data_IF_869348098856
#
_entry.id   IF_869348098856
#
_cell.length_a   1.000
_cell.length_b   1.000
_cell.length_c   1.000
_cell.angle_alpha   90.00
_cell.angle_beta   90.00
_cell.angle_gamma   90.00
#
_symmetry.space_group_name_H-M   'P 1'
#
loop_
_entity.id
_entity.type
_entity.pdbx_description
1 polymer ?
#
# COMPACT_ATOMS: atom_id res chain seq x y z
N UNK A 1 -6.62 13.84 27.54
CA UNK A 1 -5.65 12.94 26.57
C UNK A 1 -6.15 12.90 25.27
N UNK A 2 -4.95 13.50 24.35
CA UNK A 2 -5.22 13.97 22.94
C UNK A 2 -5.25 12.88 22.54
N UNK A 3 -5.91 12.36 22.23
CA UNK A 3 -6.61 11.31 20.88
C UNK A 3 -6.50 12.05 19.67
N UNK A 4 -5.00 11.30 19.37
CA UNK A 4 -4.68 11.37 17.90
C UNK A 4 -5.86 11.18 16.71
N UNK A 5 -6.68 12.20 16.29
CA UNK A 5 -7.55 11.42 15.00
C UNK A 5 -6.48 11.13 13.81
N UNK A 6 -7.16 9.78 13.49
CA UNK A 6 -5.98 9.47 12.03
C UNK A 6 -6.47 10.86 11.47
N UNK A 7 -4.97 11.22 10.37
CA UNK A 7 -5.28 12.38 9.74
C UNK A 7 -6.13 11.95 8.74
N UNK A 8 -6.91 12.65 8.14
CA UNK A 8 -7.94 12.11 6.54
C UNK A 8 -7.02 11.90 5.73
N UNK A 9 -7.14 10.90 5.02
CA UNK A 9 -6.82 10.28 4.06
C UNK A 9 -7.14 11.18 2.77
N UNK A 10 -6.14 11.89 2.17
CA UNK A 10 -6.83 12.34 0.98
C UNK A 10 -7.08 12.14 -0.68
N UNK A 11 -5.94 11.07 -0.55
CA UNK A 11 -5.92 9.99 -1.98
C UNK A 11 -4.68 9.06 -2.07
N UNK A 12 -4.92 9.10 -3.01
CA UNK A 12 -3.26 7.96 -3.22
C UNK A 12 -2.74 8.94 -4.65
N UNK A 13 -1.73 8.94 -4.72
CA UNK A 13 -0.88 9.12 -5.80
C UNK A 13 -0.85 8.64 -7.06
N UNK A 14 -0.92 9.38 -8.51
CA UNK A 14 -1.21 8.46 -9.47
C UNK A 14 -0.22 7.49 -9.53
N UNK A 15 1.60 7.30 -9.60
CA UNK A 15 2.31 6.68 -9.81
C UNK A 15 2.48 5.57 -8.53
N UNK A 16 1.83 5.78 -7.45
CA UNK A 16 1.88 4.75 -6.22
C UNK A 16 0.44 3.95 -6.58
N UNK A 17 -0.31 4.63 -7.25
CA UNK A 17 -1.46 3.55 -8.20
C UNK A 17 -1.18 2.85 -9.30
N UNK A 18 -0.30 3.64 -9.97
CA UNK A 18 -0.19 2.53 -11.42
C UNK A 18 0.92 1.42 -11.13
N UNK A 19 1.92 1.88 -10.02
CA UNK A 19 2.94 0.61 -9.50
C UNK A 19 2.04 -0.63 -9.16
N UNK A 20 0.79 -0.03 -8.35
CA UNK A 20 0.01 -1.45 -7.88
C UNK A 20 -0.22 -1.86 -8.45
N UNK A 21 -1.04 -1.70 -9.73
CA UNK A 21 -1.26 -2.35 -10.93
C UNK A 21 -0.59 -2.98 -11.37
N UNK A 22 0.41 -2.36 -12.12
CA UNK A 22 1.11 -3.19 -12.84
C UNK A 22 1.86 -4.90 -12.05
N UNK A 23 2.48 -4.32 -10.45
CA UNK A 23 2.82 -4.84 -9.90
C UNK A 23 1.97 -6.16 -9.59
N UNK A 24 0.34 -6.11 -9.54
CA UNK A 24 -0.71 -7.19 -10.07
C UNK A 24 -0.92 -7.79 -10.80
N UNK A 25 -0.09 -7.25 -12.29
CA UNK A 25 -0.43 -7.91 -13.26
C UNK A 25 1.07 -8.83 -13.53
N UNK A 26 1.82 -8.43 -12.81
CA UNK A 26 3.32 -8.81 -13.06
C UNK A 26 3.10 -10.28 -12.21
N UNK A 27 2.40 -10.60 -10.98
CA UNK A 27 2.36 -11.22 -9.95
C UNK A 27 1.47 -12.69 -10.27
N UNK A 28 0.58 -11.91 -11.40
CA UNK A 28 -0.23 -13.00 -12.02
C UNK A 28 0.36 -14.21 -12.59
N UNK A 29 -0.08 -15.75 -11.93
CA UNK A 29 -1.52 -15.50 -11.34
C UNK A 29 -1.83 -15.69 -9.68
N UNK A 30 -0.30 -15.39 -9.16
CA UNK A 30 -0.45 -15.32 -7.81
C UNK A 30 -1.21 -13.83 -7.39
N UNK A 31 -1.71 -13.71 -6.04
CA UNK A 31 -1.88 -12.75 -5.31
C UNK A 31 -0.64 -11.61 -5.15
N UNK A 32 -0.75 -10.11 -5.48
CA UNK A 32 0.01 -9.38 -4.90
C UNK A 32 -0.61 -8.82 -3.54
N UNK A 33 -0.02 -8.55 -2.69
CA UNK A 33 0.10 -7.61 -1.56
C UNK A 33 1.11 -6.80 -0.65
N UNK A 34 0.57 -6.04 -0.25
CA UNK A 34 1.48 -5.00 0.05
C UNK A 34 0.92 -3.91 1.33
N UNK A 35 1.75 -3.12 1.81
CA UNK A 35 1.12 -2.34 2.69
C UNK A 35 1.00 -1.00 2.48
N UNK A 36 0.19 0.03 2.39
CA UNK A 36 0.25 1.43 1.78
C UNK A 36 0.49 2.33 3.47
N UNK A 37 1.87 3.27 2.71
CA UNK A 37 2.03 4.09 3.42
C UNK A 37 1.56 5.84 2.83
N UNK A 38 1.82 6.13 3.93
CA UNK A 38 1.22 7.88 3.45
C UNK A 38 2.04 8.92 4.22
N UNK A 39 2.42 10.02 3.37
CA UNK A 39 2.81 11.41 3.83
C UNK A 39 1.96 12.36 3.72
N UNK A 40 2.78 13.65 4.87
CA UNK A 40 2.02 14.38 4.94
C UNK A 40 1.55 15.49 3.84
N UNK A 41 0.13 15.65 3.21
CA UNK A 41 -0.14 16.44 2.20
C UNK A 41 0.90 17.81 1.85
N UNK A 42 1.06 18.59 2.62
CA UNK A 42 2.34 19.75 2.78
C UNK A 42 3.57 19.14 2.61
N UNK A 43 3.79 18.42 2.63
CA UNK A 43 5.34 17.82 2.08
C UNK A 43 5.04 17.52 0.51
N UNK A 44 3.60 17.78 -0.26
CA UNK A 44 3.95 17.17 -1.36
C UNK A 44 3.46 18.41 -2.10
N UNK A 45 3.34 19.79 -1.47
CA UNK A 45 3.34 20.65 -1.55
C UNK A 45 1.41 20.95 -1.95
N UNK A 46 0.81 20.24 -0.98
CA UNK A 46 -0.20 20.45 -0.97
C UNK A 46 -1.07 21.57 0.28
N UNK A 47 -1.79 22.41 -0.12
CA UNK A 47 -2.13 23.32 0.96
C UNK A 47 -3.61 23.05 1.23
N UNK A 48 -3.93 21.60 1.92
CA UNK A 48 -4.88 21.11 2.42
C UNK A 48 -3.88 20.23 3.97
N UNK A 49 -4.87 20.11 4.72
CA UNK A 49 -4.57 19.17 5.89
C UNK A 49 -4.96 17.99 5.27
N UNK A 50 -3.85 16.62 5.87
CA UNK A 50 -4.47 15.18 5.48
C UNK A 50 -3.39 14.83 5.02
N UNK A 51 -3.30 13.61 4.51
CA UNK A 51 -2.28 12.38 4.40
C UNK A 51 -2.61 11.67 3.04
N UNK A 52 -1.47 11.97 2.20
CA UNK A 52 -1.70 10.80 0.38
C UNK A 52 -0.93 9.69 0.88
N UNK A 53 -1.56 8.96 0.16
CA UNK A 53 -0.49 7.16 0.39
C UNK A 53 0.24 7.69 -0.74
N UNK A 54 1.41 7.52 -0.79
CA UNK A 54 2.54 7.47 -1.61
C UNK A 54 3.51 6.46 -1.89
N UNK A 55 3.42 5.25 -0.91
CA UNK A 55 4.06 3.88 -0.88
C UNK A 55 3.66 2.95 -0.81
N UNK A 56 4.13 1.56 -1.34
CA UNK A 56 3.48 0.36 -1.42
C UNK A 56 4.72 -0.20 -0.69
N UNK A 57 4.54 -0.91 0.66
CA UNK A 57 5.40 -1.46 1.16
C UNK A 57 5.50 -3.30 0.83
N UNK A 58 5.93 -3.68 0.58
CA UNK A 58 6.24 -5.57 0.17
C UNK A 58 6.80 -5.69 1.48
N UNK A 59 6.05 -6.71 2.43
CA UNK A 59 7.01 -7.38 3.16
C UNK A 59 7.78 -8.78 2.52
N UNK A 60 9.11 -9.26 2.91
CA UNK A 60 9.82 -9.96 2.71
C UNK A 60 9.38 -11.18 3.24
N UNK A 61 9.31 -12.21 2.29
CA UNK A 61 8.68 -14.11 3.16
C UNK A 61 7.32 -13.67 2.93
N UNK A 62 6.67 -12.77 2.06
CA UNK A 62 4.85 -13.08 2.01
C UNK A 62 4.67 -14.08 1.35
N UNK A 63 3.81 -14.98 1.56
CA UNK A 63 3.65 -16.75 0.83
C UNK A 63 2.50 -16.04 -0.04
N UNK A 64 2.74 -15.85 -1.27
CA UNK A 64 1.23 -15.73 -2.15
C UNK A 64 1.14 -16.82 -3.15
N UNK A 65 0.28 -17.21 -2.95
CA UNK A 65 -0.36 -18.13 -4.20
C UNK A 65 -2.00 -17.26 -4.53
N UNK A 66 -2.62 -18.44 -5.72
CA UNK A 66 -3.55 -17.45 -6.50
C UNK A 66 -4.89 -17.54 -5.70
N UNK A 67 -5.06 -17.46 -4.41
CA UNK A 67 -6.25 -17.43 -4.02
C UNK A 67 -5.74 -16.72 -2.36
N UNK A 68 -4.90 -17.05 -1.96
CA UNK A 68 -4.22 -15.50 -0.71
C UNK A 68 -3.03 -15.37 -1.17
N UNK A 69 -2.95 -14.44 0.00
CA UNK A 69 -1.04 -13.72 0.27
C UNK A 69 -1.16 -13.61 1.81
N UNK A 70 -0.18 -14.62 2.56
CA UNK A 70 0.05 -14.31 3.81
C UNK A 70 1.40 -13.87 4.17
N UNK A 71 1.15 -12.49 5.30
CA UNK A 71 2.02 -11.88 5.56
C UNK A 71 2.90 -12.55 6.93
N UNK A 72 3.98 -12.87 6.88
CA UNK A 72 4.49 -12.78 8.13
C UNK A 72 4.57 -11.69 9.58
N UNK A 73 3.16 -11.80 10.23
CA UNK A 73 3.53 -10.74 10.60
C UNK A 73 4.52 -9.70 11.53
N UNK A 74 5.27 -11.00 12.07
CA UNK A 74 6.98 -10.27 12.37
C UNK A 74 7.98 -9.46 12.09
N UNK A 75 7.71 -9.89 10.34
CA UNK A 75 8.63 -8.82 9.63
C UNK A 75 7.91 -7.68 9.02
N UNK A 76 6.72 -7.01 9.49
CA UNK A 76 6.20 -5.65 9.79
C UNK A 76 7.27 -4.80 10.95
N UNK A 77 8.22 -3.99 9.65
CA UNK A 77 8.85 -3.17 11.06
C UNK A 77 7.68 -2.39 11.74
N UNK A 78 8.38 -2.17 12.95
CA UNK A 78 7.04 -1.63 14.05
C UNK A 78 7.44 0.07 13.32
N UNK A 79 7.80 0.81 12.94
CA UNK A 79 7.84 2.17 12.92
C UNK A 79 6.67 2.56 11.48
N UNK A 80 6.31 0.95 10.78
CA UNK A 80 5.52 1.53 9.66
C UNK A 80 4.43 1.99 10.14
N UNK A 81 3.70 3.25 9.92
CA UNK A 81 2.52 3.86 10.25
C UNK A 81 1.91 3.52 9.11
N UNK A 82 1.26 1.82 8.84
CA UNK A 82 0.39 1.20 7.60
C UNK A 82 -0.48 2.08 7.86
N UNK A 83 -1.38 3.29 6.58
CA UNK A 83 -2.82 3.35 7.03
C UNK A 83 -3.43 2.41 5.74
N UNK A 84 -3.24 1.11 5.28
CA UNK A 84 -3.68 0.27 5.17
C UNK A 84 -2.98 -0.74 4.18
N UNK A 85 -3.79 -1.28 3.42
CA UNK A 85 -3.28 -2.70 2.43
C UNK A 85 -3.72 -2.64 1.30
N UNK A 86 -3.19 -3.02 0.29
CA UNK A 86 -3.10 -3.20 -1.31
C UNK A 86 -2.75 -4.76 -1.71
N UNK A 87 -4.12 -5.39 -2.13
CA UNK A 87 -4.13 -6.48 -2.58
C UNK A 87 -4.83 -7.18 -3.97
N UNK A 88 -4.08 -8.01 -4.69
CA UNK A 88 -4.98 -8.21 -5.76
C UNK A 88 -5.78 -9.51 -6.14
N UNK A 89 -6.92 -9.40 -6.35
CA UNK A 89 -7.67 -10.75 -7.27
C UNK A 89 -7.58 -11.47 -8.41
N UNK A 90 -6.53 -12.15 -8.93
CA UNK A 90 -6.09 -12.75 -10.24
C UNK A 90 -7.41 -13.24 -10.71
N UNK A 91 -8.80 -13.56 -9.91
CA UNK A 91 -10.37 -13.87 -10.90
C UNK A 91 -10.92 -12.92 -10.88
N UNK A 92 -10.47 -11.33 -10.84
CA UNK A 92 -11.41 -10.01 -11.33
C UNK A 92 -12.21 -9.87 -10.28
N UNK A 93 -12.36 -10.78 -9.38
CA UNK A 93 -13.79 -9.96 -8.15
C UNK A 93 -13.05 -8.85 -7.32
N UNK A 94 -13.91 -7.91 -7.01
CA UNK A 94 -13.72 -6.89 -6.32
C UNK A 94 -14.39 -6.80 -5.00
N UNK A 95 -14.20 -7.82 -4.17
CA UNK A 95 -14.86 -8.02 -3.08
C UNK A 95 -13.60 -8.67 -2.07
N UNK A 96 -13.88 -8.43 -0.97
CA UNK A 96 -13.30 -8.85 0.18
C UNK A 96 -13.87 -9.98 0.70
N UNK A 97 -12.81 -11.67 0.87
CA UNK A 97 -13.11 -12.53 1.45
C UNK A 97 -13.19 -12.20 2.91
N UNK A 98 -13.33 -13.64 3.62
CA UNK A 98 -13.40 -12.99 4.98
C UNK A 98 -12.20 -13.19 5.65
N UNK A 99 -11.10 -13.79 5.12
CA UNK A 99 -9.34 -13.89 4.82
C UNK A 99 -9.02 -12.22 4.89
N UNK A 100 -9.56 -11.78 3.88
CA UNK A 100 -9.32 -10.15 3.72
C UNK A 100 -10.00 -9.47 4.71
N UNK A 101 -10.79 -9.65 5.32
CA UNK A 101 -11.45 -8.81 6.23
C UNK A 101 -10.76 -8.95 7.39
N UNK A 102 -9.91 -9.75 7.84
CA UNK A 102 -9.31 -10.40 9.11
C UNK A 102 -7.83 -9.52 8.68
N UNK A 103 -7.48 -9.09 7.79
CA UNK A 103 -6.31 -8.78 7.54
C UNK A 103 -6.67 -6.88 7.97
N UNK A 104 -7.77 -6.48 7.28
CA UNK A 104 -8.21 -5.18 7.54
C UNK A 104 -8.44 -4.45 8.88
N UNK A 105 -8.06 -5.25 10.23
CA UNK A 105 -7.86 -4.42 11.27
C UNK A 105 -6.82 -3.71 11.25
N UNK A 106 -5.88 -3.90 10.19
CA UNK A 106 -4.72 -2.67 10.55
C UNK A 106 -4.86 -1.52 9.33
N UNK A 107 -5.19 -0.39 9.92
CA UNK A 107 -5.75 0.83 8.57
C UNK A 107 -7.00 1.11 8.38
N UNK A 108 -7.33 2.57 7.86
CA UNK A 108 -8.46 2.71 7.77
C UNK A 108 -8.85 2.80 5.87
N UNK A 109 -7.58 2.33 4.66
CA UNK A 109 -7.72 1.91 3.50
C UNK A 109 -7.43 0.36 2.76
N UNK A 110 -8.12 -0.05 2.08
CA UNK A 110 -7.82 -1.42 1.76
C UNK A 110 -7.80 -1.55 0.61
N UNK A 111 -7.45 -1.73 -0.62
CA UNK A 111 -7.50 -1.75 -1.91
C UNK A 111 -7.36 -3.08 -2.33
N UNK A 112 -8.47 -3.46 -3.21
CA UNK A 112 -8.22 -4.52 -3.81
C UNK A 112 -8.58 -4.04 -5.68
N UNK A 113 -7.28 -4.86 -6.02
CA UNK A 113 -7.35 -4.84 -7.17
C UNK A 113 -7.63 -6.08 -8.33
N UNK A 114 -8.57 -6.27 -9.01
CA UNK A 114 -9.42 -7.04 -9.63
C UNK A 114 -8.35 -7.48 -11.16
N UNK A 115 -8.07 -8.50 -11.49
CA UNK A 115 -7.77 -9.11 -13.51
C UNK A 115 -8.45 -8.16 -14.24
N UNK A 116 -8.50 -7.25 -15.35
CA UNK A 116 -7.50 -7.36 -16.05
C UNK A 116 -5.89 -6.59 -15.58
N UNK A 117 -6.48 -5.80 -14.37
CA UNK A 117 -5.80 -4.92 -13.90
C UNK A 117 -5.48 -3.14 -14.30
N UNK A 118 -6.22 -2.79 -14.90
CA UNK A 118 -6.86 -1.39 -15.72
C UNK A 118 -7.50 -0.81 -14.88
N UNK A 119 -6.55 0.63 -14.89
CA UNK A 119 -7.11 1.88 -13.68
C UNK A 119 -8.86 1.46 -13.62
N UNK A 120 -9.74 1.07 -14.17
CA UNK A 120 -11.07 0.79 -13.45
C UNK A 120 -11.30 -0.70 -12.59
N UNK A 121 -10.68 -1.15 -12.52
CA UNK A 121 -10.64 -2.49 -11.90
C UNK A 121 -9.80 -2.41 -10.40
N UNK A 122 -10.44 -1.87 -9.72
CA UNK A 122 -9.90 -1.60 -8.12
C UNK A 122 -11.22 -1.22 -7.79
N UNK A 123 -11.51 -1.36 -6.51
CA UNK A 123 -12.54 -0.84 -5.09
C UNK A 123 -11.62 -0.92 -3.91
N UNK A 124 -11.83 0.15 -3.19
CA UNK A 124 -11.37 0.59 -1.92
C UNK A 124 -12.36 0.14 -0.80
N UNK A 125 -12.12 -0.31 0.34
CA UNK A 125 -12.84 -0.90 1.54
C UNK A 125 -12.01 -0.22 2.34
N UNK A 126 -12.99 0.26 3.69
CA UNK A 126 -12.81 0.57 5.27
C UNK A 126 -12.77 -0.66 5.88
N UNK A 127 -12.00 -0.49 7.10
CA UNK A 127 -11.80 -1.48 7.83
C UNK A 127 -12.96 -2.25 8.63
N UNK A 128 -14.44 -2.19 8.33
CA UNK A 128 -15.51 -2.92 8.44
C UNK A 128 -15.64 -3.58 6.92
N UNK A 129 -14.85 -3.33 5.67
CA UNK A 129 -15.19 -4.04 4.40
C UNK A 129 -16.81 -3.36 3.63
N UNK A 130 -16.63 -1.87 3.86
CA UNK A 130 -17.34 -1.45 3.45
C UNK A 130 -16.75 -0.39 2.56
N UNK A 131 -17.62 -0.29 0.89
CA UNK A 131 -16.71 0.40 0.04
C UNK A 131 -16.85 2.57 0.20
N UNK A 132 -15.66 2.79 -0.11
CA UNK A 132 -15.13 4.14 0.01
C UNK A 132 -14.65 4.56 -0.86
N UNK A 133 -15.01 5.90 -1.20
CA UNK A 133 -14.18 6.55 -2.21
C UNK A 133 -12.58 6.83 -1.88
N UNK A 134 -11.79 6.96 -2.94
CA UNK A 134 -10.37 7.49 -2.82
C UNK A 134 -9.98 8.16 -3.97
N UNK A 135 -9.68 9.16 -3.78
CA UNK A 135 -9.02 10.18 -4.87
C UNK A 135 -7.53 9.80 -5.57
N UNK A 136 -7.39 9.73 -7.16
CA UNK A 136 -5.95 9.51 -7.61
C UNK A 136 -5.81 10.62 -7.92
N UNK A 137 -4.27 10.76 -6.88
CA UNK A 137 -3.98 12.68 -7.05
C UNK A 137 -2.57 12.36 -7.94
N UNK A 138 -2.46 13.64 -8.46
CA UNK A 138 -1.26 14.28 -9.72
C UNK A 138 -0.53 14.65 -8.48
N UNK A 139 0.65 14.22 -7.85
CA UNK A 139 1.20 14.87 -6.77
C UNK A 139 2.92 14.56 -6.91
N UNK A 140 3.82 15.07 -6.65
CA UNK A 140 5.45 15.20 -7.21
C UNK A 140 5.59 14.00 -5.56
N UNK A 141 5.68 12.68 -6.18
CA UNK A 141 6.49 11.48 -5.15
C UNK A 141 7.53 12.35 -4.64
N UNK A 142 8.41 12.09 -3.58
CA UNK A 142 9.72 12.26 -3.03
C UNK A 142 10.86 11.21 -3.59
N UNK A 143 11.80 11.35 -4.30
CA UNK A 143 12.41 10.20 -4.69
C UNK A 143 12.85 10.20 -3.65
N UNK A 144 12.75 8.15 -3.60
CA UNK A 144 13.07 7.39 -2.67
C UNK A 144 14.79 7.65 -2.68
N UNK A 145 15.50 8.17 -1.45
CA UNK A 145 16.62 7.87 -1.24
C UNK A 145 16.88 6.38 -1.13
N UNK A 146 16.77 5.80 -2.53
CA UNK A 146 17.09 4.33 -2.38
C UNK A 146 18.73 4.13 -1.88
N UNK A 147 18.85 3.92 -1.27
CA UNK A 147 20.01 3.59 -0.35
C UNK A 147 21.37 4.02 -0.92
N UNK A 148 22.00 5.18 -0.20
CA UNK A 148 23.22 5.95 -0.51
C UNK A 148 24.16 5.16 0.34
N UNK A 149 24.12 3.89 -0.10
CA UNK A 149 25.23 2.59 0.36
C UNK A 149 26.81 3.27 -1.12
N UNK A 150 27.24 4.60 -0.06
CA UNK A 150 28.26 4.58 -0.80
C UNK A 150 29.17 3.30 -0.55
N UNK A 151 30.36 3.23 -1.44
CA UNK A 151 31.37 1.72 -1.60
C UNK A 151 31.71 1.92 -0.35
N UNK A 152 31.81 3.45 0.58
CA UNK A 152 33.16 3.03 2.42
C UNK A 152 31.23 2.80 3.22
N UNK A 153 29.97 2.37 2.74
CA UNK A 153 29.74 1.56 3.50
C UNK A 153 29.82 -0.02 3.71
N UNK A 154 29.75 -0.21 2.46
CA UNK A 154 30.15 -1.68 2.33
C UNK A 154 31.73 -2.18 2.65
N UNK A 155 32.62 -1.14 2.62
CA UNK A 155 34.10 -1.45 3.41
C UNK A 155 34.29 -1.66 4.43
N UNK A 156 33.68 -1.00 5.34
CA UNK A 156 33.15 -0.71 6.92
C UNK A 156 32.61 -1.79 7.39
N UNK A 157 31.63 -2.95 6.91
CA UNK A 157 31.11 -4.22 7.25
C UNK A 157 32.31 -4.92 7.25
N UNK A 158 33.02 -5.34 6.17
CA UNK A 158 34.17 -6.38 5.89
C UNK A 158 35.40 -5.93 6.89
N UNK A 159 35.53 -5.16 7.41
CA UNK A 159 36.95 -5.39 8.06
C UNK A 159 36.91 -4.94 9.21
#
# INVERSE_FOLDING_TARGET
MRLFRSSEILGIARDTMEFALEASEETHPNEYMGFLRAEDARKLGLDRKGQVITDVLVIPGTKSDPTSATVQTNMVPNDIKAVGSVHSHPNGVLRPSDADLATFHKGDVHIIIGAPYGWSDWQVFDSSGEPRSLDVLDVPLPEEQFFDFTQADIDEELS
#
